data_IF_629212810997
#
_entry.id   IF_629212810997
#
_cell.length_a   1.000
_cell.length_b   1.000
_cell.length_c   1.000
_cell.angle_alpha   90.00
_cell.angle_beta   90.00
_cell.angle_gamma   90.00
#
_symmetry.space_group_name_H-M   'P 1'
#
loop_
_entity.id
_entity.type
_entity.pdbx_description
1 polymer ?
#
# COMPACT_ATOMS: atom_id res chain seq x y z
N UNK A 1 -1.62 -8.50 92.60
CA UNK A 1 -1.95 -9.29 91.75
C UNK A 1 -2.00 -8.94 90.17
N UNK A 2 -0.83 -9.02 89.45
CA UNK A 2 -0.67 -8.21 88.32
C UNK A 2 -1.00 -8.83 87.07
N UNK A 3 -1.89 -7.99 85.71
CA UNK A 3 -1.68 -9.22 84.80
C UNK A 3 -1.21 -8.01 83.93
N UNK A 4 0.10 -9.18 83.35
CA UNK A 4 0.48 -8.45 81.86
C UNK A 4 -0.02 -8.59 81.08
N UNK A 5 0.07 -7.27 80.11
CA UNK A 5 -0.94 -7.52 78.90
C UNK A 5 0.76 -7.61 77.54
N UNK A 6 0.77 -8.77 77.04
CA UNK A 6 1.67 -8.50 75.76
C UNK A 6 1.14 -8.17 74.64
N UNK A 7 1.44 -6.99 74.05
CA UNK A 7 1.10 -6.03 72.58
C UNK A 7 1.95 -6.74 71.92
N UNK A 8 1.13 -8.13 70.99
CA UNK A 8 2.03 -8.34 69.49
C UNK A 8 1.68 -7.11 68.57
N UNK A 9 2.92 -6.03 68.11
CA UNK A 9 2.85 -5.64 67.10
C UNK A 9 3.09 -6.48 65.89
N UNK A 10 1.96 -6.40 64.78
CA UNK A 10 2.08 -7.23 63.62
C UNK A 10 2.91 -6.44 62.36
N UNK A 11 4.05 -6.52 61.90
CA UNK A 11 4.01 -5.00 61.05
C UNK A 11 4.07 -6.52 59.74
N UNK A 12 3.14 -5.79 58.76
CA UNK A 12 2.64 -6.31 57.48
C UNK A 12 3.16 -5.95 57.15
N UNK A 13 3.86 -6.77 55.92
CA UNK A 13 5.05 -6.35 54.74
C UNK A 13 4.04 -6.11 53.81
N UNK A 14 3.41 -4.96 53.16
CA UNK A 14 2.83 -5.20 51.81
C UNK A 14 3.26 -4.83 50.55
N UNK A 15 4.00 -6.37 50.30
CA UNK A 15 4.89 -6.28 48.69
C UNK A 15 3.69 -6.01 47.61
N UNK A 16 4.21 -4.91 47.00
CA UNK A 16 3.47 -3.76 46.10
C UNK A 16 4.02 -4.87 44.99
N UNK A 17 3.84 -5.69 44.47
CA UNK A 17 4.01 -6.44 43.06
C UNK A 17 3.67 -5.18 41.81
N UNK A 18 4.36 -4.21 41.34
CA UNK A 18 4.39 -3.32 40.38
C UNK A 18 4.64 -4.53 39.08
N UNK A 19 3.50 -5.42 39.03
CA UNK A 19 3.87 -5.77 37.33
C UNK A 19 3.88 -4.78 36.33
N UNK A 20 4.94 -4.82 35.79
CA UNK A 20 5.21 -4.23 34.81
C UNK A 20 4.66 -5.01 33.54
N UNK A 21 3.29 -4.35 33.39
CA UNK A 21 2.68 -4.98 31.98
C UNK A 21 4.38 -4.95 30.55
N UNK A 22 4.93 -5.37 30.55
CA UNK A 22 5.43 -4.99 29.61
C UNK A 22 4.84 -5.70 28.11
N UNK A 23 4.36 -4.24 27.99
CA UNK A 23 3.79 -4.80 26.63
C UNK A 23 5.05 -5.46 25.16
N UNK A 24 4.67 -6.80 25.40
CA UNK A 24 5.17 -7.15 24.79
C UNK A 24 4.95 -7.05 22.74
N UNK A 25 6.13 -6.30 22.28
CA UNK A 25 6.61 -5.86 21.16
C UNK A 25 6.25 -7.03 19.75
N UNK A 26 6.18 -6.53 19.37
CA UNK A 26 5.57 -7.44 17.86
C UNK A 26 7.28 -7.56 17.38
N UNK A 27 7.69 -8.87 17.74
CA UNK A 27 9.24 -8.86 17.33
C UNK A 27 9.39 -9.15 15.91
N UNK A 28 9.95 -8.72 14.81
CA UNK A 28 10.21 -8.45 13.85
C UNK A 28 11.80 -9.30 13.39
N UNK A 29 12.04 -10.95 13.21
CA UNK A 29 12.83 -11.14 13.13
C UNK A 29 13.70 -10.53 11.63
N UNK A 30 14.98 -10.15 10.87
CA UNK A 30 15.29 -10.35 9.90
C UNK A 30 16.65 -11.20 9.69
N UNK A 31 16.70 -11.13 8.80
CA UNK A 31 18.23 -11.56 7.74
C UNK A 31 18.05 -11.85 6.06
N UNK A 32 19.19 -12.06 5.94
CA UNK A 32 19.84 -12.05 4.25
C UNK A 32 20.17 -13.38 4.44
N UNK A 33 20.01 -13.93 2.61
CA UNK A 33 19.63 -15.30 2.32
C UNK A 33 21.42 -15.22 2.05
N UNK A 34 22.04 -15.83 1.53
CA UNK A 34 23.06 -16.02 0.70
C UNK A 34 22.66 -15.68 -1.04
N UNK A 35 21.67 -15.60 -1.14
CA UNK A 35 21.63 -15.44 -2.77
C UNK A 35 20.61 -13.86 -2.74
N UNK A 36 21.43 -12.92 -1.56
CA UNK A 36 21.01 -11.40 -1.38
C UNK A 36 19.25 -11.30 -0.48
N UNK A 37 18.33 -12.30 -1.21
CA UNK A 37 16.77 -12.01 -0.77
C UNK A 37 17.17 -11.22 0.79
N UNK A 38 15.80 -11.12 1.22
CA UNK A 38 16.12 -10.17 2.53
C UNK A 38 14.37 -11.12 3.49
N UNK A 39 14.89 -11.41 4.36
CA UNK A 39 13.57 -12.11 4.65
C UNK A 39 13.29 -11.29 6.28
N UNK A 40 11.47 -10.63 6.40
CA UNK A 40 11.27 -10.62 7.52
C UNK A 40 10.63 -11.55 8.11
N UNK A 41 10.44 -11.60 9.45
CA UNK A 41 9.43 -13.02 9.86
C UNK A 41 8.81 -12.82 11.43
N UNK A 42 7.36 -12.75 11.49
CA UNK A 42 6.93 -12.87 13.01
C UNK A 42 6.28 -13.95 12.77
N UNK A 43 6.84 -15.06 14.22
CA UNK A 43 6.14 -15.70 14.35
C UNK A 43 4.53 -15.48 15.20
N UNK A 44 3.71 -16.42 14.21
CA UNK A 44 2.43 -16.31 14.98
C UNK A 44 1.85 -17.81 15.15
N UNK A 45 2.28 -18.48 16.15
CA UNK A 45 1.71 -19.83 16.20
C UNK A 45 0.22 -20.14 16.69
N UNK A 46 -0.84 -19.38 16.82
CA UNK A 46 -1.55 -19.02 17.32
C UNK A 46 -2.85 -19.87 16.37
N UNK A 47 -2.58 -19.99 15.16
CA UNK A 47 -3.14 -20.28 14.03
C UNK A 47 -2.21 -21.32 13.49
N UNK A 48 -2.56 -22.32 12.76
CA UNK A 48 -1.57 -23.20 11.82
C UNK A 48 -1.78 -23.35 10.31
N UNK A 49 -1.27 -22.10 9.88
CA UNK A 49 -0.67 -21.35 8.66
C UNK A 49 0.01 -20.00 8.54
N UNK A 50 0.49 -19.98 7.54
CA UNK A 50 1.40 -18.75 7.11
C UNK A 50 1.08 -18.64 5.91
N UNK A 51 0.94 -17.24 6.14
CA UNK A 51 0.85 -15.52 4.82
C UNK A 51 2.56 -15.66 4.65
N UNK A 52 3.07 -15.89 3.31
CA UNK A 52 4.12 -15.05 2.71
C UNK A 52 3.91 -14.48 1.85
N UNK A 53 4.51 -13.09 1.84
CA UNK A 53 4.72 -11.93 0.72
C UNK A 53 6.05 -11.88 -0.07
N UNK A 54 6.34 -11.87 -1.01
CA UNK A 54 7.31 -11.37 -2.03
C UNK A 54 7.35 -10.52 -2.86
N UNK A 55 8.39 -9.12 -2.27
CA UNK A 55 7.82 -8.00 -3.16
C UNK A 55 9.37 -7.88 -3.88
N UNK A 56 9.15 -7.60 -4.65
CA UNK A 56 10.35 -7.02 -6.15
C UNK A 56 10.15 -5.40 -6.34
N UNK A 57 11.13 -4.65 -6.90
CA UNK A 57 11.12 -3.27 -7.02
C UNK A 57 11.00 -3.98 -9.01
N UNK A 58 9.73 -3.69 -9.30
CA UNK A 58 9.20 -4.90 -10.50
C UNK A 58 7.56 -4.06 -10.63
N UNK A 59 7.81 -2.92 -10.51
CA UNK A 59 5.85 -2.14 -10.10
C UNK A 59 5.81 -1.36 -11.25
N UNK A 60 4.80 -0.98 -11.83
CA UNK A 60 4.33 -0.08 -12.85
C UNK A 60 5.29 0.77 -13.34
N UNK A 61 6.04 1.96 -12.54
CA UNK A 61 6.73 2.53 -12.63
C UNK A 61 8.62 2.08 -13.02
N UNK A 62 8.50 1.13 -13.33
CA UNK A 62 9.63 0.38 -14.21
C UNK A 62 8.91 0.08 -15.51
N UNK A 63 7.43 -0.04 -15.77
CA UNK A 63 7.27 0.46 -17.19
C UNK A 63 7.87 1.13 -18.18
N UNK A 64 8.23 0.37 -19.60
CA UNK A 64 8.33 1.63 -20.82
C UNK A 64 7.49 2.33 -20.91
N UNK A 65 7.81 3.76 -21.14
CA UNK A 65 6.92 4.71 -21.41
C UNK A 65 5.60 4.27 -22.52
N UNK A 66 5.85 3.61 -23.38
CA UNK A 66 4.99 2.87 -24.55
C UNK A 66 4.53 2.10 -24.37
N UNK A 67 4.86 1.16 -22.97
CA UNK A 67 4.23 -0.19 -22.66
C UNK A 67 3.62 0.17 -21.16
N UNK A 68 3.54 1.19 -21.11
CA UNK A 68 2.63 1.22 -19.61
C UNK A 68 1.27 -0.10 -19.25
N UNK A 69 1.54 -0.42 -18.29
CA UNK A 69 0.95 -1.63 -18.63
C UNK A 69 1.22 -3.37 -18.18
N UNK A 70 2.78 -2.64 -18.91
CA UNK A 70 3.69 -4.46 -18.90
C UNK A 70 3.55 -5.04 -17.25
N UNK A 71 4.05 -4.69 -16.22
CA UNK A 71 3.88 -5.13 -15.03
C UNK A 71 3.02 -5.52 -14.47
N UNK A 72 2.12 -5.22 -14.42
CA UNK A 72 0.56 -5.65 -14.52
C UNK A 72 0.04 -6.58 -15.21
N UNK A 73 0.61 -6.64 -16.46
CA UNK A 73 0.02 -7.81 -17.48
C UNK A 73 0.96 -9.35 -17.30
N UNK A 74 2.54 -8.86 -16.80
CA UNK A 74 3.16 -10.08 -16.23
C UNK A 74 2.55 -10.71 -15.23
N UNK A 75 2.18 -9.93 -13.86
CA UNK A 75 1.00 -10.70 -12.99
C UNK A 75 0.13 -11.34 -13.67
N UNK A 76 -0.85 -10.79 -13.99
CA UNK A 76 -1.73 -11.30 -14.60
C UNK A 76 -1.62 -12.64 -15.08
N UNK A 77 -0.39 -12.87 -15.98
CA UNK A 77 -0.27 -13.94 -16.92
C UNK A 77 0.59 -14.60 -16.33
N UNK A 78 0.77 -14.22 -15.16
CA UNK A 78 1.41 -15.45 -14.03
C UNK A 78 0.89 -16.83 -13.54
N UNK A 79 -0.63 -15.96 -13.72
CA UNK A 79 -1.57 -17.24 -13.32
C UNK A 79 -2.05 -17.41 -13.84
N UNK A 80 -1.57 -17.78 -15.34
CA UNK A 80 -2.91 -18.28 -16.43
C UNK A 80 -1.90 -19.49 -16.94
N UNK A 81 -0.88 -20.25 -16.32
CA UNK A 81 -0.47 -21.57 -15.92
C UNK A 81 1.53 -21.76 -16.08
N UNK A 82 1.39 -22.72 -15.96
CA UNK A 82 3.20 -23.15 -15.65
C UNK A 82 3.71 -24.04 -16.58
N UNK A 83 4.69 -23.74 -16.83
CA UNK A 83 5.14 -24.39 -17.67
C UNK A 83 6.15 -26.09 -17.03
N UNK A 84 6.37 -26.71 -18.29
CA UNK A 84 7.08 -28.40 -17.52
C UNK A 84 8.43 -27.96 -17.32
N UNK A 85 9.04 -28.68 -16.02
CA UNK A 85 9.95 -28.72 -15.12
C UNK A 85 10.01 -29.82 -14.56
N UNK A 86 11.65 -30.43 -14.53
CA UNK A 86 12.05 -31.36 -13.97
C UNK A 86 11.12 -32.62 -13.48
N UNK A 87 10.55 -32.77 -14.86
CA UNK A 87 9.30 -34.38 -15.15
C UNK A 87 7.91 -33.95 -15.10
N UNK A 88 7.75 -32.70 -14.13
CA UNK A 88 6.37 -32.24 -13.82
C UNK A 88 5.94 -31.14 -15.15
N UNK A 89 4.56 -31.67 -15.52
CA UNK A 89 3.24 -31.75 -16.73
C UNK A 89 3.57 -29.95 -16.67
N UNK A 90 3.17 -29.47 -17.53
CA UNK A 90 2.92 -28.19 -18.24
C UNK A 90 1.29 -28.39 -16.99
N UNK A 91 1.35 -26.71 -16.84
CA UNK A 91 -0.65 -26.32 -16.02
C UNK A 91 -0.65 -25.53 -16.83
N UNK A 92 -1.96 -25.68 -17.34
CA UNK A 92 -2.68 -24.85 -18.33
C UNK A 92 -3.71 -23.91 -16.61
N UNK A 93 -4.29 -22.61 -17.02
CA UNK A 93 -4.85 -22.36 -15.57
C UNK A 93 -6.17 -22.53 -14.67
N UNK A 94 -6.76 -23.60 -15.60
CA UNK A 94 -8.01 -24.58 -14.88
C UNK A 94 -6.65 -25.64 -13.74
N UNK A 95 -6.20 -26.18 -14.49
CA UNK A 95 -5.75 -27.56 -13.68
C UNK A 95 -4.63 -26.39 -12.54
N UNK A 96 -3.67 -25.59 -12.82
CA UNK A 96 -3.36 -24.85 -11.57
C UNK A 96 -3.93 -24.23 -10.40
N UNK A 97 -5.58 -23.78 -10.73
CA UNK A 97 -6.65 -23.17 -10.25
C UNK A 97 -6.81 -24.75 -9.47
N UNK A 98 -7.07 -25.63 -9.89
CA UNK A 98 -7.89 -27.26 -9.02
C UNK A 98 -6.42 -27.31 -8.54
N UNK A 99 -5.33 -27.44 -8.93
CA UNK A 99 -4.03 -27.83 -7.91
C UNK A 99 -4.08 -26.95 -6.57
N UNK A 100 -4.41 -25.86 -6.57
CA UNK A 100 -4.15 -24.74 -5.66
C UNK A 100 -5.27 -24.97 -4.78
N UNK A 101 -6.91 -25.44 -4.97
CA UNK A 101 -7.98 -26.09 -4.31
C UNK A 101 -7.37 -27.23 -3.58
N UNK A 102 -6.87 -27.84 -3.86
CA UNK A 102 -7.09 -29.47 -3.43
C UNK A 102 -5.09 -29.53 -2.34
N UNK A 103 -5.11 -28.28 -2.66
CA UNK A 103 -3.77 -27.85 -1.40
C UNK A 103 -4.80 -26.89 0.00
N UNK A 104 -6.03 -26.28 -0.21
CA UNK A 104 -6.69 -25.40 0.52
C UNK A 104 -5.91 -24.36 0.25
N UNK A 105 -4.68 -23.76 -0.09
CA UNK A 105 -3.84 -22.78 -0.43
C UNK A 105 -3.80 -21.80 -1.74
N UNK A 106 -3.90 -20.46 -1.38
CA UNK A 106 -3.96 -19.35 -2.46
C UNK A 106 -2.84 -18.56 -2.72
N UNK A 107 -2.54 -18.54 -4.14
CA UNK A 107 -1.06 -17.96 -4.94
C UNK A 107 -1.94 -16.49 -5.50
N UNK A 108 -1.57 -15.40 -5.25
CA UNK A 108 -2.08 -14.31 -5.65
C UNK A 108 -1.03 -13.45 -6.48
N UNK A 109 -0.85 -13.35 -7.87
CA UNK A 109 0.43 -12.20 -8.22
C UNK A 109 -0.23 -10.82 -8.58
N UNK A 110 0.37 -9.64 -7.98
CA UNK A 110 -0.18 -8.38 -8.58
C UNK A 110 1.20 -7.20 -8.47
N UNK A 111 0.79 -6.25 -9.22
CA UNK A 111 1.73 -4.97 -9.75
C UNK A 111 1.07 -4.16 -9.05
N UNK A 112 1.34 -3.21 -8.28
CA UNK A 112 1.14 -1.94 -8.00
C UNK A 112 2.37 -0.62 -8.58
N UNK A 113 2.22 0.56 -8.50
CA UNK A 113 2.70 1.43 -8.71
C UNK A 113 4.65 1.29 -8.65
N UNK A 114 4.78 0.63 -7.37
CA UNK A 114 6.41 0.15 -7.29
C UNK A 114 6.25 -0.92 -6.99
N UNK A 115 5.92 -1.92 -6.91
CA UNK A 115 6.12 -3.37 -6.13
C UNK A 115 5.06 -4.06 -7.17
N UNK A 116 5.92 -5.38 -7.25
CA UNK A 116 5.47 -6.46 -8.26
C UNK A 116 5.33 -7.85 -6.69
N UNK A 117 4.50 -7.83 -6.85
CA UNK A 117 4.23 -8.77 -5.31
C UNK A 117 3.22 -10.22 -5.16
N UNK A 118 3.63 -11.51 -4.91
CA UNK A 118 3.49 -12.18 -4.57
C UNK A 118 3.26 -13.42 -3.82
N UNK A 119 1.68 -13.21 -3.50
CA UNK A 119 0.90 -13.64 -2.31
C UNK A 119 0.77 -15.24 -2.04
N UNK A 120 1.31 -15.89 -0.92
CA UNK A 120 1.24 -17.41 -0.80
C UNK A 120 0.39 -17.46 0.57
N UNK A 121 -0.54 -18.22 0.84
CA UNK A 121 -1.59 -18.50 2.03
C UNK A 121 -1.52 -19.92 1.75
N UNK A 122 -1.04 -20.13 3.10
CA UNK A 122 -1.18 -22.18 3.10
C UNK A 122 -1.61 -22.68 4.35
N UNK A 123 -2.07 -23.81 5.26
CA UNK A 123 -1.76 -24.30 6.18
C UNK A 123 -0.39 -24.84 6.30
N UNK A 124 -0.04 -24.88 7.56
CA UNK A 124 1.47 -25.50 8.16
C UNK A 124 1.05 -27.09 8.10
N UNK A 125 0.38 -27.76 7.59
CA UNK A 125 0.55 -29.29 7.62
C UNK A 125 1.30 -29.28 6.84
N UNK A 126 2.86 -30.48 7.21
CA UNK A 126 3.50 -30.80 6.20
C UNK A 126 3.34 -31.06 4.89
N UNK A 127 2.29 -31.78 4.57
CA UNK A 127 2.03 -31.91 3.03
C UNK A 127 1.23 -31.15 2.25
N UNK A 128 0.79 -30.43 2.81
CA UNK A 128 -0.33 -29.29 2.18
C UNK A 128 0.87 -28.00 2.03
N UNK A 129 1.48 -27.32 3.25
CA UNK A 129 2.73 -27.00 3.17
C UNK A 129 3.96 -26.64 1.73
N UNK A 130 4.61 -28.38 1.87
CA UNK A 130 5.42 -28.47 0.90
C UNK A 130 4.86 -28.43 -0.55
N UNK A 131 3.52 -28.66 -0.57
CA UNK A 131 3.01 -29.20 -1.95
C UNK A 131 3.17 -27.25 -2.40
N UNK A 132 1.88 -26.51 -1.65
CA UNK A 132 2.13 -25.44 -1.80
C UNK A 132 3.17 -24.46 -2.18
N UNK A 133 4.01 -24.52 -1.55
CA UNK A 133 5.52 -24.09 -1.24
C UNK A 133 6.27 -24.81 -3.12
N UNK A 134 6.14 -25.83 -3.60
CA UNK A 134 6.62 -26.44 -4.61
C UNK A 134 5.77 -25.70 -5.43
N UNK A 135 4.53 -25.70 -5.19
CA UNK A 135 3.56 -25.26 -6.85
C UNK A 135 3.85 -23.93 -6.78
N UNK A 136 4.50 -22.89 -5.43
CA UNK A 136 4.47 -21.38 -5.51
C UNK A 136 5.84 -21.07 -6.28
N UNK A 137 7.03 -21.97 -5.76
CA UNK A 137 8.41 -22.06 -6.38
C UNK A 137 8.31 -21.88 -7.91
N UNK A 138 7.54 -23.06 -8.29
CA UNK A 138 7.16 -23.53 -9.72
C UNK A 138 6.72 -21.88 -10.51
N UNK A 139 5.25 -21.60 -9.97
CA UNK A 139 4.51 -20.60 -10.65
C UNK A 139 5.32 -19.01 -10.80
N UNK A 140 6.11 -18.97 -9.71
CA UNK A 140 6.94 -17.93 -9.64
C UNK A 140 7.85 -17.78 -10.35
N UNK A 141 8.85 -19.10 -11.07
CA UNK A 141 9.90 -19.22 -11.50
C UNK A 141 9.74 -19.55 -12.95
N UNK A 142 8.85 -20.29 -13.58
CA UNK A 142 8.20 -20.70 -14.76
C UNK A 142 6.90 -20.30 -15.02
N UNK A 143 7.01 -19.07 -15.08
CA UNK A 143 5.69 -19.57 -15.73
C UNK A 143 5.60 -19.47 -17.51
N UNK A 144 3.98 -20.18 -18.00
CA UNK A 144 4.12 -20.11 -19.37
C UNK A 144 4.16 -19.23 -20.24
N UNK A 145 3.74 -18.03 -20.12
CA UNK A 145 2.65 -17.12 -20.88
C UNK A 145 2.96 -17.40 -21.93
N UNK A 146 0.92 -17.98 -22.33
CA UNK A 146 0.81 -19.00 -23.23
C UNK A 146 0.22 -17.44 -24.03
N UNK A 147 0.57 -17.46 -25.52
CA UNK A 147 0.54 -16.40 -26.41
C UNK A 147 -1.28 -16.36 -26.61
N UNK A 148 -2.10 -17.30 -26.77
CA UNK A 148 -3.43 -17.37 -27.22
C UNK A 148 -4.05 -16.64 -25.53
N UNK A 149 -3.95 -16.82 -24.70
CA UNK A 149 -4.28 -16.41 -23.41
C UNK A 149 -4.27 -15.20 -23.42
N UNK A 150 -2.51 -14.26 -23.74
CA UNK A 150 -2.62 -12.83 -23.64
C UNK A 150 -3.35 -12.11 -24.68
N UNK A 151 -3.62 -12.97 -26.01
CA UNK A 151 -4.57 -12.28 -26.80
C UNK A 151 -6.45 -12.28 -25.93
N UNK A 152 -6.55 -13.15 -25.60
CA UNK A 152 -7.94 -13.04 -25.27
C UNK A 152 -7.57 -11.96 -23.82
N UNK A 153 -6.64 -12.15 -23.11
CA UNK A 153 -6.77 -11.24 -21.63
C UNK A 153 -6.47 -9.75 -22.52
N UNK A 154 -5.88 -9.43 -22.88
CA UNK A 154 -5.29 -7.93 -23.71
C UNK A 154 -6.44 -7.41 -24.46
N UNK A 155 -7.32 -8.53 -25.04
CA UNK A 155 -8.85 -8.21 -25.48
C UNK A 155 -9.63 -7.52 -24.55
N UNK A 156 -9.98 -8.55 -23.28
CA UNK A 156 -11.01 -8.28 -22.29
C UNK A 156 -10.45 -6.98 -21.74
N UNK A 157 -9.06 -6.78 -21.34
CA UNK A 157 -8.46 -5.61 -21.01
C UNK A 157 -9.04 -4.07 -21.68
N UNK A 158 -8.54 -4.30 -23.10
CA UNK A 158 -8.95 -3.32 -23.61
C UNK A 158 -10.56 -2.73 -24.09
N UNK A 159 -11.44 -3.89 -24.10
CA UNK A 159 -12.96 -3.91 -23.19
C UNK A 159 -13.31 -2.97 -21.50
N UNK A 160 -12.20 -3.62 -21.05
CA UNK A 160 -12.97 -2.85 -19.71
C UNK A 160 -11.99 -1.26 -19.75
N UNK A 161 -11.35 -0.67 -20.22
CA UNK A 161 -10.39 0.29 -20.45
C UNK A 161 -11.44 1.11 -21.74
N UNK A 162 -12.26 0.73 -22.55
CA UNK A 162 -12.98 1.39 -22.86
C UNK A 162 -14.01 1.80 -22.49
N UNK A 163 -14.60 0.66 -21.37
CA UNK A 163 -16.11 0.77 -20.45
C UNK A 163 -15.50 2.28 -19.25
N UNK A 164 -14.43 1.70 -18.72
CA UNK A 164 -13.89 2.65 -17.83
C UNK A 164 -13.51 4.06 -18.62
N UNK A 165 -13.34 4.65 -19.64
CA UNK A 165 -13.29 5.46 -20.61
C UNK A 165 -14.91 6.47 -20.41
N UNK A 166 -16.11 5.72 -20.10
CA UNK A 166 -17.18 6.01 -19.83
C UNK A 166 -17.53 6.92 -18.14
N UNK A 167 -16.91 6.54 -17.33
CA UNK A 167 -17.04 6.84 -16.19
C UNK A 167 -16.45 8.04 -16.15
N UNK A 168 -17.19 9.05 -15.51
CA UNK A 168 -16.67 10.37 -15.30
C UNK A 168 -15.69 10.50 -13.95
N UNK A 169 -15.72 9.51 -13.24
CA UNK A 169 -14.60 9.54 -11.66
C UNK A 169 -13.28 9.10 -12.28
N UNK A 170 -12.93 8.24 -13.63
CA UNK A 170 -12.24 7.78 -13.95
C UNK A 170 -11.25 8.43 -14.95
N UNK A 171 -12.14 9.22 -15.54
CA UNK A 171 -11.31 10.41 -16.89
C UNK A 171 -11.04 11.21 -15.57
N UNK A 172 -11.45 12.09 -14.97
CA UNK A 172 -11.07 12.92 -13.71
C UNK A 172 -9.63 12.66 -13.05
N UNK A 173 -9.78 11.51 -12.75
CA UNK A 173 -8.76 10.77 -11.93
C UNK A 173 -7.36 10.33 -13.16
N UNK A 174 -7.48 10.15 -14.10
CA UNK A 174 -6.21 10.49 -15.02
C UNK A 174 -6.27 11.41 -15.45
N UNK A 175 -7.07 12.53 -15.56
CA UNK A 175 -6.21 13.84 -15.71
C UNK A 175 -5.48 14.45 -14.80
N UNK A 176 -6.26 14.11 -13.88
CA UNK A 176 -5.51 14.63 -12.20
C UNK A 176 -4.02 14.04 -12.12
N UNK A 177 -4.28 12.76 -12.39
CA UNK A 177 -2.81 11.95 -12.23
C UNK A 177 -1.60 12.38 -13.18
N UNK A 178 -2.09 12.64 -14.53
CA UNK A 178 -1.31 13.12 -15.29
C UNK A 178 -0.86 14.84 -15.36
N UNK A 179 -1.79 15.52 -14.74
CA UNK A 179 -1.23 16.92 -14.51
C UNK A 179 -0.41 17.19 -12.81
N UNK A 180 -0.25 16.24 -11.92
CA UNK A 180 0.19 15.93 -11.11
C UNK A 180 1.50 15.16 -11.21
N UNK A 181 1.90 14.16 -11.76
CA UNK A 181 3.11 13.74 -12.09
C UNK A 181 4.04 14.11 -13.42
N UNK A 182 3.16 14.72 -14.08
CA UNK A 182 3.78 14.86 -15.63
C UNK A 182 4.63 13.62 -16.54
N UNK A 183 5.84 14.05 -16.15
CA UNK A 183 6.47 12.77 -17.01
C UNK A 183 6.94 12.09 -16.01
N UNK A 184 6.52 11.73 -14.59
CA UNK A 184 7.14 10.58 -14.00
C UNK A 184 6.21 9.46 -14.32
N UNK A 185 6.35 8.21 -14.01
CA UNK A 185 5.96 6.74 -14.58
C UNK A 185 4.72 6.87 -13.25
N UNK A 186 4.87 6.97 -12.81
CA UNK A 186 3.48 7.27 -11.58
C UNK A 186 2.20 7.78 -12.70
N UNK A 187 2.34 9.20 -13.31
CA UNK A 187 1.61 9.55 -13.64
C UNK A 187 0.91 8.57 -15.83
N UNK A 188 1.77 7.74 -15.57
CA UNK A 188 1.70 7.00 -16.81
C UNK A 188 0.16 5.99 -16.80
N UNK A 189 -0.53 6.18 -17.90
CA UNK A 189 -1.77 5.78 -18.04
C UNK A 189 -1.90 4.33 -19.05
N UNK A 190 -2.56 3.34 -18.63
CA UNK A 190 -2.30 2.27 -19.17
C UNK A 190 -3.42 2.40 -20.46
N UNK A 191 -2.88 2.47 -21.83
CA UNK A 191 -4.84 2.99 -23.29
C UNK A 191 -4.15 1.67 -23.50
N UNK A 192 -5.41 1.53 -24.66
CA UNK A 192 -5.19 0.81 -25.86
C UNK A 192 -3.81 0.56 -26.31
N UNK A 193 -3.35 1.48 -26.97
CA UNK A 193 -1.75 1.53 -27.72
C UNK A 193 -1.05 0.69 -26.77
N UNK A 194 -1.17 1.01 -25.77
CA UNK A 194 0.22 0.36 -24.98
C UNK A 194 0.18 -1.07 -24.87
N UNK A 195 -1.43 -1.50 -24.34
CA UNK A 195 -1.85 -3.01 -24.71
C UNK A 195 -1.61 -3.90 -25.82
N UNK A 196 -1.71 -3.00 -27.10
CA UNK A 196 -0.98 -3.34 -28.37
C UNK A 196 0.53 -3.92 -28.47
N UNK A 197 0.80 -2.96 -28.14
CA UNK A 197 2.74 -2.92 -28.05
C UNK A 197 3.42 -3.83 -27.02
N UNK A 198 2.35 -4.48 -25.79
CA UNK A 198 2.49 -5.49 -25.06
C UNK A 198 2.93 -7.05 -25.72
N UNK A 199 3.69 -7.63 -26.37
CA UNK A 199 3.66 -9.25 -26.63
C UNK A 199 4.22 -9.82 -25.43
N UNK A 200 3.77 -11.73 -25.68
CA UNK A 200 4.79 -12.58 -24.51
C UNK A 200 5.99 -12.70 -24.32
N UNK A 201 6.87 -11.98 -25.39
CA UNK A 201 8.45 -11.49 -25.16
C UNK A 201 8.76 -10.57 -24.36
N UNK A 202 7.72 -9.45 -24.34
CA UNK A 202 8.32 -9.02 -23.34
C UNK A 202 7.62 -8.93 -21.81
N UNK A 203 6.82 -9.68 -21.85
CA UNK A 203 6.32 -10.06 -20.52
C UNK A 203 7.60 -11.46 -19.68
N UNK A 204 7.99 -12.34 -20.94
CA UNK A 204 9.35 -12.91 -20.44
C UNK A 204 10.23 -12.35 -20.23
N UNK A 205 10.73 -11.30 -20.64
CA UNK A 205 12.19 -10.03 -21.02
C UNK A 205 11.42 -9.04 -19.42
N UNK A 206 9.93 -8.97 -19.20
CA UNK A 206 9.97 -8.26 -17.53
C UNK A 206 10.58 -9.29 -16.75
N UNK A 207 9.84 -10.44 -16.63
CA UNK A 207 9.99 -11.61 -15.56
C UNK A 207 11.37 -11.58 -15.70
N UNK A 208 12.10 -12.02 -16.12
CA UNK A 208 13.28 -12.32 -16.36
C UNK A 208 14.20 -11.48 -15.47
N UNK A 209 13.99 -10.05 -15.80
CA UNK A 209 14.91 -8.88 -15.90
C UNK A 209 14.95 -8.61 -14.04
N UNK A 210 13.29 -8.86 -13.91
CA UNK A 210 13.25 -7.89 -12.61
C UNK A 210 12.65 -9.24 -11.08
N UNK A 211 11.97 -10.14 -11.44
CA UNK A 211 12.18 -11.04 -10.57
C UNK A 211 13.65 -12.14 -10.67
N UNK A 212 14.70 -11.66 -9.26
CA UNK A 212 15.38 -11.91 -9.47
C UNK A 212 15.65 -12.13 -7.66
N UNK A 213 16.25 -13.31 -7.16
CA UNK A 213 16.16 -13.75 -6.36
C UNK A 213 17.27 -12.46 -4.82
N UNK A 214 18.12 -11.95 -5.55
CA UNK A 214 18.38 -11.27 -4.69
C UNK A 214 18.03 -9.65 -4.43
N UNK A 215 17.00 -9.96 -5.32
CA UNK A 215 16.24 -8.61 -5.24
C UNK A 215 14.85 -8.41 -4.06
N UNK A 216 14.46 -9.81 -4.02
CA UNK A 216 13.37 -10.25 -2.96
C UNK A 216 13.51 -9.47 -1.52
N UNK A 217 12.30 -8.86 -1.36
CA UNK A 217 11.54 -9.14 0.11
C UNK A 217 10.70 -9.77 0.63
N UNK A 218 10.91 -10.55 1.48
CA UNK A 218 10.32 -11.79 1.71
C UNK A 218 9.55 -11.58 3.23
N UNK A 219 8.30 -10.84 3.33
CA UNK A 219 7.31 -10.80 4.21
C UNK A 219 7.13 -12.53 4.71
N UNK A 220 6.96 -12.76 6.31
CA UNK A 220 6.11 -13.86 6.66
C UNK A 220 5.36 -13.37 7.72
N UNK A 221 4.29 -14.28 7.97
CA UNK A 221 3.74 -13.91 8.88
C UNK A 221 2.94 -15.94 9.57
N UNK A 222 3.03 -15.81 10.53
CA UNK A 222 2.42 -17.56 11.00
C UNK A 222 2.91 -18.25 11.91
N UNK A 223 2.71 -19.90 12.04
CA UNK A 223 3.17 -20.62 12.72
C UNK A 223 4.56 -21.12 11.83
N UNK A 224 5.39 -20.41 12.26
CA UNK A 224 6.54 -21.09 11.42
C UNK A 224 7.99 -20.71 12.13
N UNK A 225 8.43 -21.35 12.82
CA UNK A 225 9.84 -20.49 13.27
C UNK A 225 11.39 -20.27 12.39
N UNK A 226 11.99 -19.68 12.64
CA UNK A 226 12.57 -19.23 12.05
C UNK A 226 13.61 -20.23 10.41
N UNK A 227 13.95 -21.30 11.41
CA UNK A 227 14.23 -22.54 10.70
C UNK A 227 13.58 -22.89 9.70
N UNK A 228 12.46 -23.38 9.76
CA UNK A 228 11.66 -23.41 8.65
C UNK A 228 11.47 -22.17 7.76
N UNK A 229 11.00 -21.07 8.46
CA UNK A 229 10.75 -19.80 7.12
C UNK A 229 11.93 -19.85 6.42
N UNK A 230 12.88 -20.28 6.58
CA UNK A 230 14.37 -20.08 5.99
C UNK A 230 14.49 -20.96 4.99
N UNK A 231 13.89 -21.94 5.62
CA UNK A 231 13.76 -23.42 4.43
C UNK A 231 12.94 -23.18 3.45
N UNK A 232 11.91 -22.53 3.74
CA UNK A 232 10.56 -22.61 3.06
C UNK A 232 11.13 -21.72 1.75
N UNK A 233 11.47 -20.45 2.25
CA UNK A 233 11.92 -18.93 0.87
C UNK A 233 13.23 -19.51 0.44
N UNK A 234 14.13 -20.64 0.72
CA UNK A 234 15.43 -20.88 -0.20
C UNK A 234 14.16 -22.04 -1.10
N UNK A 235 13.61 -22.81 -0.65
CA UNK A 235 12.75 -23.83 -1.56
C UNK A 235 11.80 -22.61 -2.39
N UNK A 236 11.12 -21.25 -2.34
CA UNK A 236 10.35 -20.73 -2.89
C UNK A 236 10.86 -19.60 -3.84
N UNK A 237 12.54 -19.46 -3.80
CA UNK A 237 12.99 -18.80 -4.42
C UNK A 237 14.33 -19.73 -5.52
N UNK A 238 14.19 -21.09 -4.96
CA UNK A 238 15.43 -21.38 -5.76
C UNK A 238 14.99 -21.77 -7.61
N UNK A 239 14.15 -21.67 -8.04
CA UNK A 239 13.76 -21.24 -9.64
C UNK A 239 14.69 -20.03 -10.01
N UNK A 240 14.66 -19.16 -9.41
CA UNK A 240 14.97 -17.71 -9.58
C UNK A 240 16.63 -17.57 -9.89
N UNK A 241 17.26 -16.13 -10.48
CA UNK A 241 18.24 -16.58 -10.33
C UNK A 241 19.30 -16.24 -9.13
N UNK A 242 20.37 -17.16 -9.36
CA UNK A 242 20.69 -17.49 -7.65
C UNK A 242 21.78 -16.29 -7.43
N UNK A 243 22.26 -15.56 -8.19
CA UNK A 243 23.56 -14.36 -8.21
C UNK A 243 23.01 -13.92 -6.81
N UNK A 244 23.84 -13.68 -6.00
CA UNK A 244 24.42 -12.87 -4.98
C UNK A 244 23.98 -11.73 -4.49
N UNK A 245 24.02 -11.23 -5.86
CA UNK A 245 24.07 -9.76 -5.59
C UNK A 245 23.55 -9.34 -7.10
N UNK A 246 22.29 -8.42 -7.25
CA UNK A 246 21.81 -8.12 -8.55
C UNK A 246 22.37 -7.25 -9.15
N UNK A 247 22.44 -6.71 -10.77
CA UNK A 247 22.90 -5.68 -11.14
C UNK A 247 21.67 -4.39 -10.37
N UNK A 248 22.49 -3.44 -10.15
CA UNK A 248 21.93 -1.99 -10.00
C UNK A 248 20.74 -1.72 -11.01
N UNK A 249 19.60 -1.76 -10.72
CA UNK A 249 18.15 -0.77 -11.48
C UNK A 249 17.79 0.03 -12.03
N UNK A 250 17.87 0.58 -13.01
CA UNK A 250 17.67 1.66 -13.67
C UNK A 250 17.31 3.02 -12.45
N UNK A 251 17.66 4.15 -12.09
CA UNK A 251 16.90 4.95 -11.27
C UNK A 251 15.64 5.80 -12.17
N UNK A 252 14.82 5.85 -11.27
CA UNK A 252 13.61 6.54 -11.21
C UNK A 252 13.85 7.72 -11.29
N UNK A 253 13.15 8.50 -11.59
CA UNK A 253 13.68 10.05 -11.36
C UNK A 253 12.47 10.74 -10.38
N UNK A 254 13.06 11.49 -9.70
CA UNK A 254 12.06 12.06 -8.32
C UNK A 254 11.29 12.94 -9.16
N UNK A 255 9.65 13.04 -8.38
CA UNK A 255 8.22 13.88 -8.71
C UNK A 255 8.70 15.09 -8.61
N UNK A 256 8.52 15.91 -9.70
CA UNK A 256 8.77 17.07 -9.66
C UNK A 256 7.59 17.91 -9.10
N UNK A 257 7.90 19.42 -8.01
CA UNK A 257 7.20 20.07 -7.72
C UNK A 257 6.19 20.75 -8.35
N UNK A 258 5.09 20.97 -8.30
CA UNK A 258 4.55 21.74 -9.70
C UNK A 258 4.90 23.45 -9.18
N UNK A 259 5.50 24.45 -10.11
CA UNK A 259 5.58 25.27 -10.16
C UNK A 259 4.48 26.60 -10.03
N UNK A 260 3.43 25.87 -10.12
CA UNK A 260 2.33 27.15 -10.96
C UNK A 260 0.58 26.34 -10.45
N UNK A 261 -0.26 26.89 -10.29
CA UNK A 261 -1.74 25.84 -10.59
C UNK A 261 -1.73 25.78 -11.68
N UNK A 262 -3.09 24.75 -12.27
CA UNK A 262 -3.83 24.29 -13.20
C UNK A 262 -4.98 23.70 -12.70
N UNK A 263 -6.01 24.95 -13.64
CA UNK A 263 -7.28 24.33 -13.52
C UNK A 263 -7.55 23.59 -14.83
N UNK A 264 -8.12 22.10 -14.89
CA UNK A 264 -8.74 21.54 -15.86
C UNK A 264 -9.87 21.70 -15.98
N UNK A 265 -10.61 21.76 -16.31
CA UNK A 265 -12.29 21.55 -16.79
C UNK A 265 -12.35 20.40 -17.99
N UNK A 266 -13.18 19.60 -17.32
CA UNK A 266 -13.21 18.76 -18.47
C UNK A 266 -14.70 18.39 -19.14
N UNK A 267 -15.17 19.39 -20.31
CA UNK A 267 -17.26 18.89 -20.61
C UNK A 267 -17.25 17.35 -20.47
N UNK A 268 -18.53 16.78 -19.31
CA UNK A 268 -18.87 15.60 -19.38
C UNK A 268 -20.16 15.87 -19.20
N UNK A 269 -21.12 15.15 -19.84
CA UNK A 269 -22.70 14.79 -19.24
C UNK A 269 -22.80 13.96 -18.35
N UNK A 270 -22.99 15.21 -17.18
CA UNK A 270 -23.42 14.00 -15.95
C UNK A 270 -24.22 14.76 -15.12
N UNK A 271 -24.74 14.08 -14.25
CA UNK A 271 -25.93 14.62 -12.98
C UNK A 271 -24.64 15.27 -12.02
N UNK A 272 -23.24 14.83 -12.12
CA UNK A 272 -22.83 15.10 -11.05
C UNK A 272 -21.20 15.41 -11.37
N UNK A 273 -20.15 16.45 -11.04
CA UNK A 273 -19.72 16.75 -11.14
C UNK A 273 -17.73 16.01 -10.08
N UNK A 274 -17.37 15.94 -10.98
CA UNK A 274 -15.68 15.16 -10.11
C UNK A 274 -14.82 16.40 -10.17
N UNK A 275 -14.56 16.21 -8.61
CA UNK A 275 -13.20 17.20 -8.53
C UNK A 275 -12.72 16.37 -8.05
N UNK A 276 -11.04 16.80 -8.37
CA UNK A 276 -9.83 16.61 -7.75
C UNK A 276 -9.25 17.88 -7.24
N UNK A 277 -8.81 17.97 -6.12
CA UNK A 277 -7.33 18.97 -5.84
C UNK A 277 -6.70 18.47 -5.14
N UNK A 278 -5.50 18.74 -5.94
CA UNK A 278 -3.67 18.33 -4.74
C UNK A 278 -2.82 18.84 -5.58
N UNK A 279 -1.66 18.00 -5.04
CA UNK A 279 -0.20 18.19 -5.76
C UNK A 279 0.63 17.15 -5.50
N UNK A 280 1.96 16.77 -5.98
CA UNK A 280 2.84 15.97 -5.13
C UNK A 280 3.18 16.03 -4.07
N UNK A 281 2.90 15.11 -2.98
CA UNK A 281 2.93 15.10 -1.19
C UNK A 281 4.63 15.02 -1.09
N UNK A 282 4.49 13.87 -0.43
CA UNK A 282 5.72 13.09 0.10
C UNK A 282 6.08 11.52 0.03
N UNK A 283 7.71 11.15 -0.31
CA UNK A 283 7.68 10.16 -0.03
C UNK A 283 7.34 9.44 1.21
N UNK A 284 7.20 7.69 1.37
CA UNK A 284 6.83 7.15 2.68
C UNK A 284 7.79 6.93 3.69
N UNK A 285 9.14 7.44 3.21
CA UNK A 285 10.37 7.41 4.48
C UNK A 285 10.61 8.84 4.66
N UNK A 286 9.62 9.73 4.15
CA UNK A 286 9.42 10.92 4.81
C UNK A 286 9.08 11.05 6.40
N UNK A 287 10.34 11.72 7.32
CA UNK A 287 9.81 12.11 8.60
C UNK A 287 8.56 12.48 8.64
N UNK A 288 7.97 13.78 8.29
CA UNK A 288 6.87 14.16 7.95
C UNK A 288 5.53 13.11 8.00
N UNK A 289 6.08 12.25 7.66
CA UNK A 289 4.70 10.63 7.50
C UNK A 289 3.60 11.23 8.61
N UNK A 290 4.09 10.71 9.82
CA UNK A 290 3.17 10.76 10.68
C UNK A 290 2.61 12.25 10.97
N UNK A 291 2.78 13.10 11.03
CA UNK A 291 2.25 14.50 11.09
C UNK A 291 1.06 14.64 10.17
N UNK A 292 2.12 14.51 8.90
CA UNK A 292 1.03 14.31 7.79
C UNK A 292 -0.10 13.72 8.03
N UNK A 293 -0.40 12.70 8.55
CA UNK A 293 -1.05 11.01 8.50
C UNK A 293 -2.43 12.40 9.83
N UNK A 294 -1.53 12.44 11.28
CA UNK A 294 -2.55 12.85 12.05
C UNK A 294 -3.17 14.03 11.34
N UNK A 295 -2.48 15.33 10.96
CA UNK A 295 -3.17 16.49 10.48
C UNK A 295 -4.16 15.99 9.25
N UNK A 296 -3.77 15.26 8.39
CA UNK A 296 -4.85 14.48 7.44
C UNK A 296 -6.18 13.71 7.91
N UNK A 297 -6.50 13.64 8.90
CA UNK A 297 -7.17 13.08 9.60
C UNK A 297 -8.37 13.95 10.43
N UNK A 298 -7.67 15.41 10.52
CA UNK A 298 -8.75 16.41 10.80
C UNK A 298 -8.69 16.86 9.83
N UNK A 299 -7.68 17.18 8.70
CA UNK A 299 -8.44 17.62 7.25
C UNK A 299 -9.32 16.97 6.48
N UNK A 300 -9.49 15.86 6.28
CA UNK A 300 -10.29 15.21 5.51
C UNK A 300 -10.39 13.76 5.28
N UNK A 301 -9.44 13.30 6.23
CA UNK A 301 -9.51 11.36 6.63
C UNK A 301 -10.19 11.12 7.91
N UNK A 302 -10.63 11.70 8.48
CA UNK A 302 -11.30 11.47 9.97
C UNK A 302 -13.32 11.37 9.28
N UNK A 303 -13.61 11.19 8.43
CA UNK A 303 -14.57 11.22 7.56
C UNK A 303 -15.63 12.25 8.14
N UNK A 304 -16.74 11.84 8.49
CA UNK A 304 -17.57 13.39 9.78
C UNK A 304 -17.06 13.99 10.69
N UNK A 305 -15.92 13.85 11.32
CA UNK A 305 -15.17 14.74 12.16
C UNK A 305 -14.33 15.61 11.22
N UNK A 306 -14.21 15.31 10.20
CA UNK A 306 -12.98 16.18 9.23
C UNK A 306 -13.69 17.93 9.20
N UNK A 307 -12.65 18.50 8.88
CA UNK A 307 -13.19 19.71 8.42
C UNK A 307 -13.83 20.00 7.46
N UNK A 308 -13.32 19.21 6.06
CA UNK A 308 -13.40 19.26 4.73
C UNK A 308 -15.16 18.55 4.63
N UNK A 309 -15.38 17.35 5.54
CA UNK A 309 -16.44 17.01 5.76
C UNK A 309 -17.67 18.04 6.51
N UNK A 310 -17.29 19.16 7.56
CA UNK A 310 -18.21 20.02 8.08
C UNK A 310 -18.16 20.96 7.22
N UNK A 311 -17.31 21.30 6.68
CA UNK A 311 -17.80 22.67 5.74
C UNK A 311 -18.27 22.60 4.60
N UNK A 312 -17.90 21.15 4.13
CA UNK A 312 -18.44 20.96 2.83
C UNK A 312 -19.93 20.56 2.31
N UNK A 313 -19.94 19.56 3.01
CA UNK A 313 -21.31 18.74 3.64
C UNK A 313 -22.08 19.23 4.45
N UNK A 314 -21.73 19.52 5.74
CA UNK A 314 -22.69 19.68 6.74
C UNK A 314 -22.98 20.87 6.41
N UNK A 315 -22.42 21.78 7.04
CA UNK A 315 -22.78 23.19 7.12
C UNK A 315 -23.24 23.54 5.22
N UNK A 316 -22.88 23.41 4.10
CA UNK A 316 -23.26 23.70 2.77
C UNK A 316 -24.03 22.60 1.92
N UNK A 317 -24.08 21.58 2.32
CA UNK A 317 -24.77 20.77 1.54
C UNK A 317 -24.09 20.38 -0.01
N UNK A 318 -23.16 20.70 -0.57
CA UNK A 318 -22.49 20.81 -1.34
C UNK A 318 -22.19 19.62 -1.80
N UNK A 319 -21.43 18.41 -1.08
CA UNK A 319 -21.23 17.10 -1.35
C UNK A 319 -21.71 16.34 -0.63
N UNK A 320 -21.48 14.70 -1.12
CA UNK A 320 -22.10 13.89 -0.08
C UNK A 320 -21.15 12.91 0.14
N UNK A 321 -19.94 13.36 -0.42
CA UNK A 321 -18.74 12.46 -0.15
C UNK A 321 -17.75 13.80 -0.32
N UNK A 322 -16.79 13.98 0.36
CA UNK A 322 -15.31 14.73 0.48
C UNK A 322 -14.73 14.24 1.49
N UNK A 323 -13.47 14.03 0.76
CA UNK A 323 -12.12 13.46 1.30
C UNK A 323 -11.17 14.05 1.38
N UNK A 324 -10.10 14.36 2.11
CA UNK A 324 -8.12 13.90 1.77
C UNK A 324 -7.46 13.20 1.99
N UNK A 325 -6.64 13.04 1.53
CA UNK A 325 -5.72 11.43 1.76
C UNK A 325 -4.25 12.00 0.96
N UNK A 326 -3.34 11.46 1.42
CA UNK A 326 -1.75 11.60 1.03
C UNK A 326 -1.62 9.89 0.67
N UNK A 327 -0.71 9.65 0.01
CA UNK A 327 -0.23 8.49 -0.99
C UNK A 327 0.84 8.28 -0.73
N UNK A 328 2.18 8.57 0.18
CA UNK A 328 2.97 7.99 0.15
C UNK A 328 3.58 6.44 -0.74
N UNK A 329 4.48 6.98 -1.38
CA UNK A 329 4.96 5.74 -2.62
C UNK A 329 6.75 5.85 -2.00
N UNK A 330 7.25 5.05 -2.95
CA UNK A 330 8.83 5.13 -2.70
C UNK A 330 9.73 6.37 -3.50
N UNK A 331 8.31 7.19 -4.07
CA UNK A 331 9.01 8.73 -5.04
C UNK A 331 7.82 9.38 -4.01
N UNK A 332 7.59 10.72 -4.29
CA UNK A 332 6.75 11.72 -3.62
C UNK A 332 5.25 11.13 -4.26
N UNK A 333 4.08 10.34 -3.78
CA UNK A 333 3.26 10.69 -4.08
C UNK A 333 2.01 11.38 -3.74
N UNK A 334 1.19 11.42 -4.43
CA UNK A 334 0.28 12.78 -4.05
C UNK A 334 -0.87 12.83 -3.20
N UNK A 335 -0.53 13.94 -2.35
CA UNK A 335 -2.12 14.61 -1.71
C UNK A 335 -3.01 14.82 -2.87
N UNK A 336 -4.50 14.45 -1.79
CA UNK A 336 -5.37 14.86 -3.01
C UNK A 336 -6.76 14.99 -2.05
N UNK A 337 -7.44 15.84 -2.51
CA UNK A 337 -8.77 16.09 -1.80
C UNK A 337 -9.45 15.79 -3.03
N UNK A 338 -10.86 14.86 -2.82
CA UNK A 338 -11.81 14.45 -3.58
C UNK A 338 -13.09 14.61 -3.09
N UNK A 339 -13.80 15.06 -4.08
CA UNK A 339 -15.53 15.34 -3.82
C UNK A 339 -16.09 14.98 -4.77
N UNK A 340 -17.05 14.63 -4.96
CA UNK A 340 -18.69 14.90 -5.62
C UNK A 340 -19.38 15.73 -5.62
N UNK A 341 -19.75 16.55 -6.61
CA UNK A 341 -21.13 17.73 -6.08
C UNK A 341 -21.92 17.93 -7.14
N UNK A 342 -23.43 18.32 -7.17
CA UNK A 342 -24.01 18.97 -8.50
C UNK A 342 -23.53 19.57 -9.27
N UNK A 343 -23.33 19.50 -10.47
CA UNK A 343 -23.14 20.21 -11.55
C UNK A 343 -22.73 21.45 -11.56
N UNK A 344 -23.85 22.27 -10.86
CA UNK A 344 -24.24 23.67 -11.02
C UNK A 344 -23.18 24.02 -9.88
N UNK A 345 -23.10 23.24 -9.04
CA UNK A 345 -22.39 23.83 -7.54
C UNK A 345 -20.76 23.30 -7.88
N UNK A 346 -20.94 22.88 -8.43
CA UNK A 346 -18.84 22.78 -8.64
C UNK A 346 -17.70 23.59 -8.12
N UNK A 347 -18.22 24.90 -8.54
CA UNK A 347 -17.39 25.82 -9.07
C UNK A 347 -17.38 26.22 -6.99
N UNK A 348 -18.97 26.63 -6.33
CA UNK A 348 -18.45 26.89 -5.09
C UNK A 348 -18.25 25.52 -3.86
N UNK A 349 -18.26 24.23 -4.53
CA UNK A 349 -17.23 23.32 -3.87
C UNK A 349 -16.18 23.43 -3.84
N UNK A 350 -15.25 23.74 -5.05
CA UNK A 350 -14.35 23.89 -5.11
C UNK A 350 -13.60 24.87 -4.60
N UNK A 351 -13.95 26.25 -4.28
CA UNK A 351 -14.07 27.32 -3.50
C UNK A 351 -13.49 26.60 -2.28
N UNK A 352 -15.05 26.50 -1.42
CA UNK A 352 -14.79 26.56 -0.02
C UNK A 352 -13.76 25.27 0.08
N UNK A 353 -13.64 23.99 -0.54
CA UNK A 353 -12.27 23.07 -0.13
C UNK A 353 -11.18 23.63 -0.37
N UNK A 354 -10.85 24.74 -1.37
CA UNK A 354 -9.47 25.32 -1.52
C UNK A 354 -9.82 26.53 -0.03
N UNK A 355 -10.73 26.69 0.44
CA UNK A 355 -10.32 28.00 1.40
C UNK A 355 -10.14 26.93 3.04
N UNK A 356 -10.92 25.91 3.09
CA UNK A 356 -10.28 24.81 3.82
C UNK A 356 -9.48 24.48 4.37
N UNK A 357 -8.66 24.42 2.74
CA UNK A 357 -7.30 23.93 2.49
C UNK A 357 -6.30 25.04 2.91
N UNK A 358 -6.38 26.15 2.55
CA UNK A 358 -5.41 27.30 2.65
C UNK A 358 -5.40 27.54 4.41
N UNK A 359 -6.70 27.76 5.00
CA UNK A 359 -6.97 27.84 6.41
C UNK A 359 -5.97 26.73 7.14
N UNK A 360 -6.14 25.60 6.88
CA UNK A 360 -5.63 24.67 7.72
C UNK A 360 -4.08 24.48 7.03
N UNK A 361 -3.22 24.61 6.02
CA UNK A 361 -2.49 25.31 6.11
C UNK A 361 -1.60 26.46 6.68
N UNK A 362 -2.30 27.49 6.38
CA UNK A 362 -1.78 28.77 7.05
C UNK A 362 -2.26 28.73 8.91
N UNK A 363 -3.17 28.04 9.36
CA UNK A 363 -3.34 28.59 11.10
C UNK A 363 -3.48 26.57 11.79
N UNK A 364 -3.40 25.73 11.10
CA UNK A 364 -3.10 24.48 11.22
C UNK A 364 -4.34 23.72 12.55
N UNK A 365 -4.33 22.34 12.91
CA UNK A 365 -5.68 22.44 13.85
C UNK A 365 -5.61 22.59 15.09
N UNK A 366 -6.59 22.76 15.69
CA UNK A 366 -6.39 23.34 16.98
C UNK A 366 -6.13 21.78 17.81
N UNK A 367 -5.63 22.21 19.22
CA UNK A 367 -5.09 21.09 19.79
C UNK A 367 -6.54 19.68 20.58
N UNK A 368 -7.61 20.30 20.71
CA UNK A 368 -8.48 19.38 20.93
C UNK A 368 -8.67 18.76 19.26
N UNK A 369 -8.48 18.90 18.37
CA UNK A 369 -8.72 18.28 17.30
C UNK A 369 -7.78 17.48 17.18
N UNK A 370 -6.50 18.08 17.22
CA UNK A 370 -5.04 16.78 17.26
C UNK A 370 -5.29 15.48 18.46
N UNK A 371 -6.04 16.19 19.54
CA UNK A 371 -6.09 14.97 20.65
C UNK A 371 -7.53 14.08 20.26
N UNK A 372 -8.03 14.51 19.91
CA UNK A 372 -9.37 13.83 19.46
C UNK A 372 -8.60 12.58 17.81
N UNK A 373 -8.21 13.04 17.09
CA UNK A 373 -7.25 12.59 16.09
C UNK A 373 -5.97 11.48 16.53
N UNK A 374 -5.58 11.77 17.76
CA UNK A 374 -4.51 11.02 18.09
C UNK A 374 -5.72 9.49 19.08
N UNK A 375 -6.61 9.98 19.67
CA UNK A 375 -7.06 9.38 20.08
C UNK A 375 -7.77 7.55 19.64
N UNK A 376 -8.40 8.82 17.84
CA UNK A 376 -9.02 7.59 17.21
C UNK A 376 -7.91 6.63 16.57
N UNK A 377 -6.39 7.64 16.26
CA UNK A 377 -5.60 6.69 15.50
C UNK A 377 -5.30 5.73 16.66
N UNK A 378 -4.54 6.02 17.38
CA UNK A 378 -4.10 5.09 18.55
C UNK A 378 -5.19 4.16 19.15
N UNK A 379 -6.39 4.50 20.07
CA UNK A 379 -7.27 3.12 20.01
C UNK A 379 -7.54 2.21 18.50
N UNK A 380 -7.81 2.70 17.78
CA UNK A 380 -7.84 1.98 16.52
C UNK A 380 -5.98 1.30 16.21
N UNK A 381 -5.21 1.45 16.79
CA UNK A 381 -4.09 0.79 16.08
C UNK A 381 -3.89 -1.14 16.02
N UNK A 382 -4.56 -1.23 17.15
CA UNK A 382 -4.59 -3.01 17.59
C UNK A 382 -5.55 -3.30 16.38
N UNK A 383 -6.49 -2.76 16.14
CA UNK A 383 -7.16 -3.17 15.12
C UNK A 383 -6.52 -3.73 13.62
N UNK A 384 -5.25 -2.79 13.57
CA UNK A 384 -4.80 -3.31 12.30
C UNK A 384 -3.57 -4.00 12.08
N UNK A 385 -3.23 -4.36 13.24
CA UNK A 385 -2.65 -6.25 13.84
C UNK A 385 -3.20 -7.15 13.97
N UNK A 386 -4.78 -7.31 13.80
CA UNK A 386 -5.21 -8.51 15.04
C UNK A 386 -5.18 -9.52 13.64
N UNK A 387 -4.52 -10.06 12.66
CA UNK A 387 -4.55 -11.08 11.84
C UNK A 387 -3.17 -11.35 11.31
N UNK A 388 -3.10 -12.63 10.93
CA UNK A 388 -1.76 -12.64 10.52
C UNK A 388 -1.97 -11.62 8.68
N UNK A 389 -2.98 -11.86 8.52
CA UNK A 389 -3.05 -10.86 6.84
C UNK A 389 -2.43 -9.38 7.28
N UNK A 390 -3.33 -8.72 7.98
CA UNK A 390 -2.68 -7.12 8.19
C UNK A 390 -1.70 -7.21 9.11
N UNK A 391 -1.42 -7.94 9.74
CA UNK A 391 0.28 -8.11 10.24
C UNK A 391 0.80 -7.91 9.41
N UNK A 392 1.01 -9.05 8.26
CA UNK A 392 1.31 -9.17 6.97
C UNK A 392 1.91 -8.23 6.33
N UNK A 393 0.59 -7.22 6.00
CA UNK A 393 0.82 -5.93 5.11
C UNK A 393 1.36 -4.91 5.99
N UNK A 394 1.26 -4.75 7.32
CA UNK A 394 2.45 -4.37 8.00
C UNK A 394 3.84 -4.49 7.88
N UNK A 395 4.31 -5.63 8.01
CA UNK A 395 5.76 -6.18 7.80
C UNK A 395 6.29 -6.19 6.36
N UNK A 396 5.51 -6.19 5.06
CA UNK A 396 5.60 -6.20 4.25
C UNK A 396 6.16 -4.41 3.66
N UNK A 397 5.44 -3.56 4.59
CA UNK A 397 5.57 -2.14 4.20
C UNK A 397 6.86 -1.48 4.89
N UNK A 398 7.23 -2.26 6.13
CA UNK A 398 8.33 -2.14 6.64
C UNK A 398 9.71 -2.67 5.99
N UNK A 399 9.27 -3.92 5.93
CA UNK A 399 10.21 -4.40 4.45
C UNK A 399 10.85 -3.61 3.53
N UNK A 400 9.08 -3.21 2.71
CA UNK A 400 9.93 -2.41 1.28
C UNK A 400 9.98 -1.06 1.63
N UNK A 401 9.72 0.05 2.66
CA UNK A 401 10.15 1.26 2.97
C UNK A 401 11.75 1.39 3.81
N UNK A 402 12.12 0.03 4.04
CA UNK A 402 13.20 -0.47 5.00
C UNK A 402 13.42 0.94 6.00
N UNK A 403 11.75 0.67 6.71
CA UNK A 403 11.72 1.43 8.42
C UNK A 403 11.78 0.51 9.35
N UNK A 404 12.30 0.92 10.41
CA UNK A 404 12.89 0.45 11.50
C UNK A 404 12.20 -0.50 12.03
N UNK A 405 12.33 -2.07 12.50
CA UNK A 405 11.72 -2.91 12.53
C UNK A 405 11.17 -2.97 13.97
N UNK A 406 11.42 -1.70 15.30
CA UNK A 406 10.49 -1.85 16.02
C UNK A 406 9.50 -0.29 15.55
N UNK A 407 9.28 -0.75 14.21
CA UNK A 407 7.97 0.69 13.47
C UNK A 407 6.94 0.80 14.47
N UNK A 408 6.26 -0.81 14.38
CA UNK A 408 5.10 -1.00 15.03
C UNK A 408 4.65 -0.67 16.61
N UNK A 409 6.08 -0.98 17.31
CA UNK A 409 5.86 -0.61 18.70
C UNK A 409 6.02 0.71 19.16
N UNK A 410 6.84 1.37 18.40
CA UNK A 410 6.94 2.97 18.40
C UNK A 410 6.41 3.92 18.27
N UNK A 411 5.31 3.68 17.25
CA UNK A 411 4.27 3.99 16.49
C UNK A 411 3.33 5.17 17.13
N UNK A 412 2.87 4.41 18.22
CA UNK A 412 1.46 4.96 19.35
C UNK A 412 2.45 6.30 19.85
N UNK A 413 3.37 6.21 20.58
CA UNK A 413 4.18 7.12 21.26
C UNK A 413 4.80 8.19 20.25
N UNK A 414 5.00 7.77 18.60
CA UNK A 414 5.41 8.85 18.42
C UNK A 414 4.29 9.14 17.68
N UNK A 415 3.02 9.33 17.18
CA UNK A 415 2.09 9.73 17.19
C UNK A 415 1.37 10.61 18.23
N UNK A 416 1.68 10.32 19.67
CA UNK A 416 1.41 10.71 20.88
C UNK A 416 1.90 11.98 21.19
N UNK A 417 3.14 12.13 20.89
CA UNK A 417 4.37 13.64 21.01
C UNK A 417 4.05 14.46 20.11
N UNK A 418 3.57 14.11 18.60
CA UNK A 418 2.71 14.89 17.74
C UNK A 418 2.07 16.32 18.73
N UNK A 419 2.70 17.71 18.27
CA UNK A 419 1.57 18.70 18.49
C UNK A 419 0.84 19.80 17.60
N UNK A 420 0.08 20.34 17.31
CA UNK A 420 -0.82 21.12 16.76
C UNK A 420 0.17 21.95 16.16
N UNK A 421 1.06 22.54 17.23
CA UNK A 421 2.43 23.28 15.81
C UNK A 421 3.43 22.51 14.96
N UNK A 422 3.55 21.38 15.51
CA UNK A 422 4.55 20.32 14.56
C UNK A 422 3.09 20.05 13.35
N UNK A 423 2.14 20.01 13.19
CA UNK A 423 1.66 19.78 12.08
C UNK A 423 1.42 20.69 11.62
N UNK A 424 0.81 22.06 12.17
CA UNK A 424 0.70 22.93 11.16
C UNK A 424 2.00 23.32 10.37
N UNK A 425 3.37 22.93 11.33
CA UNK A 425 5.02 23.24 10.45
C UNK A 425 4.79 22.83 9.21
N UNK A 426 4.39 21.07 9.54
CA UNK A 426 4.56 19.98 8.24
C UNK A 426 3.36 20.60 7.09
N UNK A 427 2.56 20.54 7.49
CA UNK A 427 1.80 21.06 6.52
C UNK A 427 2.10 22.64 5.73
N UNK A 428 2.45 23.27 6.18
CA UNK A 428 2.92 24.86 5.85
C UNK A 428 4.04 24.51 4.86
N UNK A 429 4.99 23.51 4.90
CA UNK A 429 6.24 23.46 4.08
C UNK A 429 6.09 22.01 3.40
N UNK A 430 4.91 21.27 3.24
CA UNK A 430 4.71 20.23 2.28
C UNK A 430 3.54 20.80 1.53
N UNK A 431 2.73 21.57 1.75
CA UNK A 431 1.54 21.60 0.42
C UNK A 431 1.64 23.04 0.44
N UNK A 432 1.47 23.65 -0.86
CA UNK A 432 1.33 25.07 -1.82
C UNK A 432 -0.65 24.66 -2.14
N UNK A 433 -0.97 25.49 -1.33
CA UNK A 433 -2.54 25.50 -2.02
C UNK A 433 -2.84 26.44 -3.28
N UNK A 434 -1.72 27.65 -3.79
CA UNK A 434 -1.46 28.26 -4.66
C UNK A 434 -1.14 27.61 -6.08
N UNK A 435 -0.32 26.50 -5.93
CA UNK A 435 0.00 25.84 -6.94
C UNK A 435 -0.43 24.23 -7.35
N UNK A 436 -1.68 24.07 -6.65
CA UNK A 436 -2.04 22.35 -6.78
C UNK A 436 -3.09 22.90 -7.95
N UNK A 437 -3.21 21.24 -8.97
CA UNK A 437 -3.96 21.12 -9.76
C UNK A 437 -5.12 20.86 -8.95
N UNK A 438 -6.11 21.55 -10.07
CA UNK A 438 -7.77 20.94 -9.64
C UNK A 438 -7.95 20.69 -11.25
N UNK A 439 -9.08 19.82 -11.16
CA UNK A 439 -9.51 18.89 -12.01
C UNK A 439 -11.19 18.68 -11.80
N UNK A 440 -12.11 19.63 -12.65
CA UNK A 440 -13.57 19.64 -12.37
C UNK A 440 -13.72 19.00 -13.86
N UNK A 441 -14.58 17.95 -14.01
CA UNK A 441 -15.21 17.19 -14.72
C UNK A 441 -16.40 17.13 -14.70
N UNK A 442 -17.71 17.46 -15.73
CA UNK A 442 -18.99 17.37 -15.29
C UNK A 442 -19.63 18.60 -14.77
N UNK A 443 -18.39 19.63 -14.47
CA UNK A 443 -19.56 20.99 -14.22
C UNK A 443 -20.75 21.87 -15.33
N UNK A 444 -21.40 22.39 -15.24
CA UNK A 444 -22.26 23.15 -15.55
C UNK A 444 -21.33 24.15 -15.49
N UNK A 445 -21.74 25.58 -16.78
CA UNK A 445 -21.18 26.86 -16.42
C UNK A 445 -22.32 27.69 -15.89
#
# INVERSE_FOLDING_TARGET
MSAVRCQHAFWGLALSCLTVLAQAGIPIQHWVLPNGARVYLVEAPGLPMVDVQIDFDAGARRDPATQAGLASATAVMMSKGVAAMGGAMAMDENALGEAWADLGASFNVNASNDRFSVNLRSLTRTELLDGAVQLAARQLSHPSFPSAVWQSERQRWQASLAEANTKPGYLAGRAFAAAVYGTHPYGYDTTSAHLQAIEVGHLRAFHARYLQACQARVSIVGALNRAQAQARVTQLLSGLSQAPACAALPAVPEVQSLTRAQDIAIPFESAQAHVFIGQPGIARQSPDFLALTVGNYVLGGGGFVSRLTEQVREKRGLSYSVSSYFSPSMHAGAFRIALQTRANQAAQAVQVAREVLADFVQHGPTEAEVQAAKDNLIGGFALRLDSNRKLLDNVSNIAWYDLPLDYLDTWSDKVQRLTAPDIQATFARTLQPERMVTVVLGAKP
#
